data_IF_501655634342
#
_entry.id   IF_501655634342
#
_cell.length_a   1.000
_cell.length_b   1.000
_cell.length_c   1.000
_cell.angle_alpha   90.00
_cell.angle_beta   90.00
_cell.angle_gamma   90.00
#
_symmetry.space_group_name_H-M   'P 1'
#
loop_
_entity.id
_entity.type
_entity.pdbx_description
1 polymer ?
#
# COMPACT_ATOMS: atom_id res chain seq x y z
N UNK A 1 -13.36 -8.50 16.86
CA UNK A 1 -13.83 -7.51 16.21
C UNK A 1 -12.98 -7.18 14.85
N UNK A 2 -12.35 -6.49 14.53
CA UNK A 2 -11.20 -6.30 13.71
C UNK A 2 -10.47 -7.33 13.68
N UNK A 3 -9.85 -8.15 14.62
CA UNK A 3 -9.25 -9.15 14.27
C UNK A 3 -9.92 -10.39 13.18
N UNK A 4 -11.22 -11.05 13.39
CA UNK A 4 -11.62 -11.03 12.62
C UNK A 4 -11.84 -10.73 10.72
N UNK A 5 -11.00 -9.47 10.50
CA UNK A 5 -10.82 -9.61 9.11
C UNK A 5 -9.75 -9.75 8.57
N UNK A 6 -9.85 -10.51 7.00
CA UNK A 6 -8.72 -10.69 6.53
C UNK A 6 -7.18 -9.94 6.46
N UNK A 7 -7.86 -8.33 6.72
CA UNK A 7 -6.59 -7.57 6.53
C UNK A 7 -5.35 -7.89 7.85
N UNK A 8 -5.90 -8.21 8.74
CA UNK A 8 -5.46 -8.41 10.24
C UNK A 8 -4.58 -9.78 9.99
N UNK A 9 -5.36 -10.99 9.67
CA UNK A 9 -4.52 -12.04 9.29
C UNK A 9 -3.44 -11.81 8.47
N UNK A 10 -3.59 -11.36 7.36
CA UNK A 10 -2.71 -10.76 6.07
C UNK A 10 -1.80 -10.57 6.91
N UNK A 11 -1.56 -9.46 8.45
CA UNK A 11 -0.59 -8.67 8.55
C UNK A 11 0.45 -9.57 9.33
N UNK A 12 -0.31 -10.42 10.41
CA UNK A 12 0.43 -11.25 11.11
C UNK A 12 1.19 -12.16 10.58
N UNK A 13 0.38 -12.75 9.60
CA UNK A 13 1.28 -13.96 8.41
C UNK A 13 2.49 -13.19 7.80
N UNK A 14 1.95 -11.95 7.04
CA UNK A 14 3.87 -11.05 6.58
C UNK A 14 4.62 -11.09 7.66
N UNK A 15 4.23 -10.47 8.85
CA UNK A 15 5.31 -10.22 9.94
C UNK A 15 6.03 -11.66 10.40
N UNK A 16 4.97 -12.56 10.74
CA UNK A 16 6.02 -13.98 10.58
C UNK A 16 6.51 -14.45 9.46
N UNK A 17 6.49 -14.45 8.42
CA UNK A 17 7.00 -14.54 7.06
C UNK A 17 8.37 -13.50 7.05
N UNK A 18 8.03 -12.62 6.82
CA UNK A 18 9.88 -11.78 7.28
C UNK A 18 10.15 -11.17 8.54
N UNK A 19 9.90 -12.25 9.63
CA UNK A 19 10.44 -11.97 11.13
C UNK A 19 10.12 -10.25 11.50
N UNK A 20 9.39 -9.05 11.14
CA UNK A 20 9.32 -8.33 11.64
C UNK A 20 9.29 -8.29 13.39
N UNK A 21 10.00 -6.85 13.35
CA UNK A 21 9.89 -6.53 15.10
C UNK A 21 8.77 -5.78 15.21
N UNK A 22 7.71 -6.63 15.01
CA UNK A 22 5.83 -6.22 15.42
C UNK A 22 5.44 -6.84 16.36
N UNK A 23 4.78 -5.85 17.17
CA UNK A 23 3.99 -6.33 18.47
C UNK A 23 2.54 -5.94 17.96
N UNK A 24 1.87 -6.30 17.54
CA UNK A 24 0.22 -7.01 17.91
C UNK A 24 -0.44 -7.22 18.97
N UNK A 25 -1.13 -5.94 19.44
CA UNK A 25 -2.20 -5.66 21.04
C UNK A 25 -3.43 -5.72 20.15
N UNK A 26 -3.92 -6.65 20.55
CA UNK A 26 -5.34 -7.14 20.54
C UNK A 26 -6.34 -6.90 22.14
N UNK A 27 -7.11 -5.72 22.25
CA UNK A 27 -7.13 -4.97 23.31
C UNK A 27 -9.07 -5.95 23.37
N UNK A 28 -8.82 -7.16 24.22
CA UNK A 28 -10.17 -7.93 24.40
C UNK A 28 -11.14 -7.75 25.04
N UNK A 29 -12.08 -7.07 24.99
CA UNK A 29 -12.75 -6.82 26.07
C UNK A 29 -13.84 -7.48 25.88
N UNK A 30 -13.80 -8.71 25.44
CA UNK A 30 -14.92 -9.72 24.90
C UNK A 30 -16.02 -9.53 23.76
N UNK A 31 -16.49 -8.11 22.97
CA UNK A 31 -17.15 -8.13 22.96
C UNK A 31 -16.62 -6.87 21.61
N UNK A 32 -17.49 -6.72 20.25
CA UNK A 32 -17.50 -6.09 19.25
C UNK A 32 -18.63 -5.39 18.90
N UNK A 33 -18.92 -4.47 19.19
CA UNK A 33 -20.33 -4.05 18.77
C UNK A 33 -21.64 -4.63 20.41
N UNK A 34 -22.13 -5.60 19.32
CA UNK A 34 -23.23 -6.70 20.39
C UNK A 34 -22.38 -7.70 19.69
N UNK A 35 -21.26 -8.26 19.05
CA UNK A 35 -21.10 -9.55 18.38
C UNK A 35 -20.14 -9.70 20.04
N UNK A 36 -20.38 -11.08 20.71
CA UNK A 36 -19.30 -11.68 21.44
C UNK A 36 -18.09 -12.09 20.83
N UNK A 37 -17.20 -12.11 21.83
CA UNK A 37 -15.85 -12.83 20.85
C UNK A 37 -16.09 -14.37 20.59
N UNK A 38 -17.18 -15.14 21.40
CA UNK A 38 -17.13 -16.47 21.13
C UNK A 38 -17.95 -16.66 19.75
N UNK A 39 -18.77 -16.03 18.90
CA UNK A 39 -19.44 -15.99 17.58
C UNK A 39 -18.49 -15.28 16.90
N UNK A 40 -16.76 -15.17 17.43
CA UNK A 40 -16.11 -14.84 16.43
C UNK A 40 -14.90 -15.59 15.84
N UNK A 41 -14.61 -16.30 17.43
CA UNK A 41 -13.00 -17.17 17.79
C UNK A 41 -13.57 -18.79 18.29
N UNK A 42 -12.97 -19.32 17.49
CA UNK A 42 -13.15 -20.69 18.98
C UNK A 42 -12.58 -20.08 20.33
N UNK A 43 -13.11 -20.73 21.59
CA UNK A 43 -12.84 -20.48 22.84
C UNK A 43 -12.83 -18.79 23.69
N UNK A 44 -13.28 -17.94 22.82
CA UNK A 44 -13.36 -17.07 23.14
C UNK A 44 -12.07 -15.89 22.92
N UNK A 45 -11.55 -16.90 21.97
CA UNK A 45 -9.69 -16.33 22.35
C UNK A 45 -9.55 -15.69 20.45
N UNK A 46 -8.90 -14.17 20.64
CA UNK A 46 -8.87 -14.05 18.97
C UNK A 46 -7.33 -14.14 18.18
N UNK A 47 -6.41 -15.17 19.41
CA UNK A 47 -5.10 -15.16 18.71
C UNK A 47 -4.93 -17.12 18.68
N UNK A 48 -6.04 -17.83 18.57
CA UNK A 48 -6.29 -19.64 18.79
C UNK A 48 -5.91 -19.72 17.08
N UNK A 49 -6.53 -18.52 16.29
CA UNK A 49 -6.27 -19.28 14.81
C UNK A 49 -5.22 -19.02 14.60
N UNK A 50 -4.20 -18.66 15.00
CA UNK A 50 -2.48 -17.99 14.56
C UNK A 50 -1.86 -18.68 15.55
N UNK A 51 -2.18 -19.94 16.35
CA UNK A 51 -1.14 -20.98 17.10
C UNK A 51 -0.38 -21.51 16.12
N UNK A 52 -0.53 -21.99 14.94
CA UNK A 52 0.29 -22.92 14.21
C UNK A 52 1.72 -21.96 13.58
N UNK A 53 1.63 -20.27 13.78
CA UNK A 53 2.24 -19.80 13.19
C UNK A 53 3.42 -19.56 14.34
N UNK A 54 2.85 -19.99 15.44
CA UNK A 54 4.36 -19.92 16.48
C UNK A 54 5.68 -21.02 16.39
N UNK A 55 4.97 -22.08 15.22
CA UNK A 55 6.37 -23.19 14.71
C UNK A 55 6.95 -21.90 13.50
N UNK A 56 6.72 -20.66 13.39
CA UNK A 56 7.68 -20.29 12.39
C UNK A 56 8.04 -18.67 13.12
N UNK A 57 7.77 -18.35 14.51
CA UNK A 57 8.58 -17.29 15.49
C UNK A 57 7.42 -16.44 15.72
N UNK A 58 6.06 -16.64 15.54
CA UNK A 58 4.94 -15.50 16.35
C UNK A 58 5.23 -16.47 17.95
N UNK A 59 5.18 -15.03 18.44
CA UNK A 59 5.01 -15.29 20.14
C UNK A 59 3.31 -14.47 20.38
N UNK A 60 2.64 -15.69 20.97
CA UNK A 60 1.37 -15.77 21.60
C UNK A 60 1.29 -15.40 23.13
N UNK A 61 0.88 -13.97 23.57
CA UNK A 61 0.76 -13.58 25.00
C UNK A 61 -0.31 -13.34 25.23
N UNK A 62 -0.75 -14.08 26.65
CA UNK A 62 -1.91 -13.76 27.05
C UNK A 62 -1.54 -12.52 28.31
N UNK A 63 -2.48 -11.52 28.20
CA UNK A 63 -1.91 -10.25 29.07
C UNK A 63 -3.28 -9.93 29.90
N UNK A 64 -3.24 -9.99 31.45
CA UNK A 64 -4.17 -8.93 31.78
C UNK A 64 -4.10 -7.62 31.90
N UNK A 65 -4.83 -6.73 30.75
CA UNK A 65 -4.42 -5.53 30.66
C UNK A 65 -5.12 -4.64 32.05
N UNK A 66 -5.91 -5.03 32.74
CA UNK A 66 -6.24 -4.81 34.14
C UNK A 66 -5.68 -4.52 35.32
N UNK A 67 -4.03 -5.07 35.25
CA UNK A 67 -3.18 -5.34 35.84
C UNK A 67 -2.13 -4.91 35.74
N UNK A 68 -1.90 -3.47 36.12
CA UNK A 68 -0.58 -2.83 35.57
C UNK A 68 0.97 -3.66 35.80
N UNK A 69 0.66 -4.13 37.12
CA UNK A 69 2.05 -4.63 37.59
C UNK A 69 2.21 -5.92 36.56
N UNK A 70 0.89 -6.87 36.18
CA UNK A 70 0.72 -7.92 35.29
C UNK A 70 1.31 -7.92 33.83
N UNK A 71 0.53 -6.41 33.48
CA UNK A 71 1.04 -6.14 32.34
C UNK A 71 2.79 -5.82 31.99
N UNK A 72 3.08 -4.79 32.54
CA UNK A 72 4.58 -4.16 32.34
C UNK A 72 5.51 -5.09 32.13
N UNK A 73 5.81 -6.72 32.67
CA UNK A 73 6.78 -7.07 32.78
C UNK A 73 6.23 -8.00 31.49
N UNK A 74 5.39 -7.87 30.50
CA UNK A 74 4.81 -8.83 29.18
C UNK A 74 5.30 -7.97 28.50
N UNK A 75 5.01 -6.63 28.27
CA UNK A 75 5.08 -5.62 27.32
C UNK A 75 6.67 -5.76 27.27
N UNK A 76 7.33 -5.98 28.54
CA UNK A 76 9.03 -5.66 28.51
C UNK A 76 9.84 -6.80 27.52
N UNK A 77 8.88 -8.23 27.80
CA UNK A 77 9.27 -9.43 27.44
C UNK A 77 8.86 -9.23 25.77
N UNK A 78 7.74 -8.98 25.96
CA UNK A 78 7.45 -8.62 23.88
C UNK A 78 8.51 -8.09 23.10
N UNK A 79 8.94 -6.66 23.52
CA UNK A 79 9.95 -6.08 23.24
C UNK A 79 11.07 -6.42 22.92
N UNK A 80 11.57 -7.41 24.13
CA UNK A 80 12.66 -7.97 24.37
C UNK A 80 12.95 -9.18 22.78
N UNK A 81 11.85 -9.94 23.03
CA UNK A 81 11.29 -10.72 21.78
C UNK A 81 11.43 -10.38 20.55
N UNK A 82 10.98 -9.37 20.26
CA UNK A 82 10.74 -8.37 18.78
C UNK A 82 12.31 -8.20 18.54
N UNK A 83 12.98 -7.25 19.57
CA UNK A 83 14.16 -6.82 19.48
C UNK A 83 15.26 -7.92 18.94
N UNK A 84 15.22 -8.87 19.34
CA UNK A 84 16.11 -10.05 19.17
C UNK A 84 15.76 -10.84 17.98
N UNK A 85 15.04 -10.43 17.04
CA UNK A 85 14.75 -10.97 16.20
C UNK A 85 14.34 -12.25 15.52
N UNK A 86 13.09 -12.82 16.57
CA UNK A 86 13.01 -14.23 16.54
C UNK A 86 11.77 -13.90 16.42
N UNK A 87 11.16 -12.95 15.54
CA UNK A 87 9.90 -12.89 15.20
C UNK A 87 9.04 -12.18 15.96
N UNK A 88 7.41 -11.84 15.25
CA UNK A 88 6.23 -10.72 15.93
C UNK A 88 5.93 -11.63 17.13
N UNK A 89 5.02 -10.35 17.81
CA UNK A 89 4.24 -11.06 19.12
C UNK A 89 3.18 -10.40 18.80
N UNK A 90 2.00 -11.11 19.46
CA UNK A 90 1.00 -11.27 19.41
C UNK A 90 0.02 -11.48 20.53
N UNK A 91 -0.18 -10.11 20.98
CA UNK A 91 -0.71 -9.63 22.27
C UNK A 91 -2.41 -10.33 22.61
N UNK A 92 -2.81 -10.89 23.74
CA UNK A 92 -4.26 -11.06 23.76
C UNK A 92 -4.29 -10.04 24.81
N UNK A 93 -4.81 -8.81 24.62
CA UNK A 93 -5.19 -8.21 26.37
C UNK A 93 -5.85 -7.99 26.59
N UNK A 94 -6.61 -8.83 27.77
CA UNK A 94 -7.98 -8.88 28.87
C UNK A 94 -8.13 -7.42 28.81
N UNK A 95 -8.86 -6.77 28.77
CA UNK A 95 -9.65 -5.01 29.23
C UNK A 95 -11.25 -5.30 29.27
N UNK A 96 -11.70 -4.03 29.89
CA UNK A 96 -12.65 -3.82 30.23
C UNK A 96 -13.37 -2.83 28.76
N UNK A 97 -14.75 -2.68 29.12
CA UNK A 97 -15.29 -2.31 27.82
C UNK A 97 -16.65 -1.60 29.22
N UNK A 98 -16.69 -0.31 29.34
CA UNK A 98 -17.30 0.56 30.93
C UNK A 98 -18.59 0.89 30.07
N UNK A 99 -19.05 0.95 29.00
CA UNK A 99 -20.23 1.47 28.10
C UNK A 99 -20.07 0.82 27.19
N UNK A 100 -21.54 1.13 26.46
CA UNK A 100 -21.91 0.59 25.17
C UNK A 100 -21.01 1.39 23.93
N UNK A 101 -21.16 0.51 22.95
CA UNK A 101 -20.14 0.99 21.70
C UNK A 101 -20.52 2.34 21.23
N UNK A 102 -21.78 2.92 21.43
CA UNK A 102 -22.05 4.49 20.86
C UNK A 102 -22.75 4.67 21.74
N UNK A 103 -23.07 6.03 21.63
CA UNK A 103 -24.37 6.84 22.56
C UNK A 103 -25.34 6.34 22.07
N UNK A 104 -25.83 5.91 21.06
CA UNK A 104 -27.08 4.98 20.51
C UNK A 104 -27.28 3.36 20.84
N UNK A 105 -26.15 3.08 21.14
CA UNK A 105 -25.95 1.47 21.57
C UNK A 105 -26.58 1.41 23.14
N UNK A 106 -27.06 0.10 23.54
CA UNK A 106 -27.37 -0.22 24.83
C UNK A 106 -26.76 -1.49 25.05
N UNK A 107 -25.42 -1.54 25.93
CA UNK A 107 -25.43 -3.22 26.08
C UNK A 107 -26.01 -3.34 27.29
N UNK A 108 -26.85 -3.40 27.52
CA UNK A 108 -27.95 -3.76 28.60
C UNK A 108 -28.94 -5.23 27.93
N UNK A 109 -29.28 -4.75 26.78
CA UNK A 109 -30.03 -5.52 25.63
C UNK A 109 -29.14 -6.78 25.43
N UNK A 110 -27.68 -6.79 25.32
CA UNK A 110 -26.95 -7.85 24.74
C UNK A 110 -25.67 -8.42 25.58
N UNK A 111 -25.75 -7.99 27.04
CA UNK A 111 -24.64 -7.94 28.16
C UNK A 111 -25.50 -8.28 29.11
N UNK A 112 -25.09 -9.40 30.13
CA UNK A 112 -25.47 -9.69 31.27
C UNK A 112 -24.91 -9.37 32.47
N UNK A 113 -25.86 -8.31 32.90
CA UNK A 113 -26.01 -7.54 34.36
C UNK A 113 -24.48 -7.85 35.09
N UNK A 114 -23.96 -8.96 35.34
CA UNK A 114 -22.84 -9.44 36.04
C UNK A 114 -21.74 -9.21 35.12
N UNK A 115 -21.66 -9.23 33.90
CA UNK A 115 -20.41 -9.35 33.18
C UNK A 115 -20.16 -7.71 33.02
N UNK A 116 -21.53 -7.04 33.06
CA UNK A 116 -21.28 -5.92 33.06
C UNK A 116 -20.88 -4.62 34.34
N UNK A 117 -20.78 -5.17 35.01
CA UNK A 117 -20.64 -5.13 36.49
C UNK A 117 -18.95 -5.34 36.60
N UNK A 118 -18.81 -6.85 36.02
CA UNK A 118 -17.57 -7.10 36.00
C UNK A 118 -16.54 -5.69 35.12
N UNK A 119 -16.68 -5.63 34.28
CA UNK A 119 -16.08 -4.37 32.95
C UNK A 119 -16.26 -3.23 34.07
N UNK A 120 -17.28 -2.89 34.67
CA UNK A 120 -17.10 -1.06 35.65
C UNK A 120 -16.14 -1.44 37.06
N UNK A 121 -15.71 -2.73 37.97
CA UNK A 121 -15.63 -2.98 38.59
C UNK A 121 -13.62 -3.41 38.37
N UNK A 122 -13.50 -3.65 37.38
CA UNK A 122 -12.29 -4.02 36.58
C UNK A 122 -11.46 -3.08 35.56
N UNK A 123 -11.83 -2.16 35.56
CA UNK A 123 -11.61 -0.77 35.08
C UNK A 123 -10.00 -0.80 35.16
N UNK A 124 -9.66 -0.56 34.11
CA UNK A 124 -7.54 -0.89 34.45
C UNK A 124 -7.41 0.73 34.65
N UNK A 125 -7.78 2.03 34.78
CA UNK A 125 -7.61 3.28 34.82
C UNK A 125 -7.84 3.71 36.75
N UNK A 126 -9.23 2.88 37.35
CA UNK A 126 -9.06 2.72 38.39
C UNK A 126 -8.65 1.46 39.16
N UNK A 127 -8.04 0.40 38.78
CA UNK A 127 -7.27 -0.47 39.35
C UNK A 127 -5.80 0.07 39.25
N UNK A 128 -5.08 1.13 38.42
CA UNK A 128 -4.04 1.44 38.47
C UNK A 128 -4.04 2.25 39.07
N UNK A 129 -4.84 3.15 39.26
CA UNK A 129 -5.01 4.22 40.29
C UNK A 129 -4.67 3.13 41.96
N UNK A 130 -5.46 2.63 42.44
CA UNK A 130 -5.46 2.02 43.31
C UNK A 130 -4.17 1.83 43.76
N UNK A 131 -3.54 1.09 42.76
CA UNK A 131 -2.37 0.25 42.68
C UNK A 131 -0.76 1.29 42.88
N UNK A 132 -1.04 2.49 42.62
CA UNK A 132 -0.07 3.09 42.32
C UNK A 132 -0.53 4.03 43.94
N UNK A 133 -1.78 3.53 44.42
CA UNK A 133 -1.80 4.48 45.90
C UNK A 133 -1.42 3.22 47.42
N UNK A 134 -1.29 1.88 46.66
CA UNK A 134 -0.92 0.70 47.88
C UNK A 134 0.49 0.72 47.82
N UNK A 135 0.95 1.07 46.35
CA UNK A 135 2.66 1.47 46.59
C UNK A 135 2.93 2.34 47.12
N UNK A 136 2.21 3.39 47.58
CA UNK A 136 2.84 4.71 48.23
C UNK A 136 3.18 5.69 47.35
N UNK A 137 3.06 5.39 45.53
CA UNK A 137 3.66 6.26 44.68
C UNK A 137 3.09 7.42 44.77
N UNK A 138 1.59 7.27 44.94
CA UNK A 138 0.19 8.44 44.58
C UNK A 138 -0.37 8.31 45.43
N UNK A 139 -1.16 9.81 45.93
CA UNK A 139 -1.99 9.75 47.17
C UNK A 139 -3.21 9.89 46.44
N UNK A 140 -4.34 9.46 46.83
CA UNK A 140 -5.76 9.79 46.41
C UNK A 140 -5.86 11.09 46.09
N UNK A 141 -5.73 12.28 46.90
CA UNK A 141 -5.68 13.92 47.02
C UNK A 141 -4.28 13.87 45.38
N UNK A 142 -3.66 13.46 45.64
CA UNK A 142 -3.07 13.80 44.32
C UNK A 142 -3.33 13.52 42.47
N UNK A 143 -4.14 12.00 43.33
CA UNK A 143 -4.50 11.36 41.56
C UNK A 143 -6.41 12.46 41.22
N UNK A 144 -6.97 12.55 42.69
CA UNK A 144 -7.86 13.40 42.67
C UNK A 144 -7.61 15.00 41.37
N UNK A 145 -6.83 15.98 41.77
CA UNK A 145 -5.73 16.68 41.87
C UNK A 145 -5.56 17.00 40.10
N UNK A 146 -5.03 15.52 39.86
CA UNK A 146 -4.60 15.36 38.31
C UNK A 146 -6.23 15.23 37.61
N UNK A 147 -7.22 14.42 37.80
CA UNK A 147 -8.43 14.73 37.35
C UNK A 147 -8.37 16.04 37.01
N UNK A 148 -8.70 17.28 38.14
CA UNK A 148 -9.40 17.96 38.20
C UNK A 148 -8.84 19.16 37.23
N UNK A 149 -7.15 19.21 37.16
CA UNK A 149 -6.10 19.73 36.15
C UNK A 149 -6.50 19.11 34.81
N UNK A 150 -6.93 18.26 34.77
CA UNK A 150 -7.25 17.56 33.41
C UNK A 150 -8.87 17.97 32.83
N UNK A 151 -9.55 17.89 33.37
CA UNK A 151 -10.83 18.09 33.60
C UNK A 151 -10.95 20.02 33.15
N UNK A 152 -10.37 20.68 34.03
CA UNK A 152 -10.09 22.23 33.45
C UNK A 152 -9.36 22.23 32.28
N UNK A 153 -8.48 21.57 31.63
CA UNK A 153 -7.73 21.69 30.66
C UNK A 153 -8.72 21.53 29.38
N UNK A 154 -8.73 20.03 29.53
CA UNK A 154 -10.35 19.57 28.16
C UNK A 154 -11.55 20.72 28.14
N UNK A 155 -11.69 21.41 29.02
CA UNK A 155 -12.59 22.51 29.52
C UNK A 155 -12.60 23.09 28.42
N UNK A 156 -10.95 23.96 28.73
CA UNK A 156 -10.40 25.03 28.03
C UNK A 156 -10.24 25.28 26.84
N UNK A 157 -10.03 23.82 26.32
CA UNK A 157 -9.73 23.64 25.20
C UNK A 157 -10.68 23.43 24.14
N UNK A 158 -11.52 23.01 24.91
CA UNK A 158 -13.29 22.57 24.24
C UNK A 158 -13.80 23.78 23.67
N UNK A 159 -13.78 24.62 24.47
CA UNK A 159 -14.03 25.91 24.45
C UNK A 159 -13.71 26.67 23.41
N UNK A 160 -12.30 26.56 23.28
CA UNK A 160 -11.45 27.65 22.36
C UNK A 160 -11.47 26.50 20.65
N UNK A 161 -11.78 25.72 20.73
CA UNK A 161 -11.79 24.75 19.66
C UNK A 161 -13.52 24.72 18.82
N UNK A 162 -14.38 25.25 19.77
CA UNK A 162 -15.64 25.81 19.17
C UNK A 162 -15.76 26.93 18.91
N UNK A 163 -15.00 27.98 19.98
CA UNK A 163 -15.16 29.46 19.15
C UNK A 163 -14.24 29.54 18.27
N UNK A 164 -13.25 28.52 17.46
CA UNK A 164 -12.65 28.60 16.42
C UNK A 164 -12.99 27.69 15.17
N UNK A 165 -14.28 27.06 15.51
CA UNK A 165 -15.04 26.28 14.55
C UNK A 165 -15.04 27.01 13.32
N UNK A 166 -15.06 26.48 11.84
CA UNK A 166 -15.13 26.97 10.66
C UNK A 166 -15.68 25.83 9.93
N UNK A 167 -16.87 25.47 9.67
CA UNK A 167 -17.39 24.10 8.67
C UNK A 167 -16.77 24.77 7.39
N UNK A 168 -16.43 22.75 7.20
CA UNK A 168 -15.93 22.62 5.99
C UNK A 168 -16.66 23.58 4.84
N UNK A 169 -16.26 24.03 3.70
CA UNK A 169 -16.34 24.49 2.16
C UNK A 169 -16.46 22.85 1.66
N UNK A 170 -17.76 23.14 0.54
CA UNK A 170 -17.78 22.43 -0.65
C UNK A 170 -16.06 22.49 -1.55
N UNK A 171 -15.52 23.64 -1.83
CA UNK A 171 -14.17 23.90 -2.27
C UNK A 171 -12.96 23.22 -1.50
N UNK A 172 -13.45 23.47 0.19
CA UNK A 172 -12.54 22.43 0.55
C UNK A 172 -11.96 21.18 0.81
N UNK A 173 -13.76 20.36 0.68
CA UNK A 173 -13.52 18.90 0.25
C UNK A 173 -13.37 18.66 -0.78
N UNK A 174 -13.48 19.36 -2.07
CA UNK A 174 -13.33 18.91 -3.69
C UNK A 174 -11.72 18.77 -3.42
N UNK A 175 -11.27 19.59 -2.84
CA UNK A 175 -9.79 20.02 -2.62
C UNK A 175 -8.83 18.97 -1.99
N UNK A 176 -9.62 17.80 -1.06
CA UNK A 176 -9.18 17.01 -0.56
C UNK A 176 -9.00 15.67 -1.33
N UNK A 177 -10.10 15.70 -2.20
CA UNK A 177 -10.24 14.34 -3.26
C UNK A 177 -8.89 14.14 -3.83
N UNK A 178 -8.12 15.03 -4.70
CA UNK A 178 -6.93 14.67 -5.54
C UNK A 178 -5.95 15.92 -5.59
N UNK A 179 -4.49 15.50 -5.56
CA UNK A 179 -3.86 16.55 -5.54
C UNK A 179 -3.14 17.12 -7.02
N UNK A 180 -3.53 16.07 -8.02
CA UNK A 180 -3.19 15.97 -8.75
C UNK A 180 -2.98 17.49 -9.64
N UNK A 181 -1.80 18.22 -9.90
CA UNK A 181 -1.36 19.05 -10.53
C UNK A 181 -0.34 18.91 -12.08
N UNK A 182 -0.19 19.00 -13.22
CA UNK A 182 1.14 18.63 -13.66
C UNK A 182 1.92 19.83 -13.36
N UNK A 183 2.46 20.75 -13.37
CA UNK A 183 3.45 21.19 -12.82
C UNK A 183 4.14 20.72 -12.00
N UNK A 184 3.35 20.49 -11.05
CA UNK A 184 3.38 19.85 -9.73
C UNK A 184 4.32 18.17 -9.84
N UNK A 185 3.93 17.52 -10.88
CA UNK A 185 4.53 16.49 -11.64
C UNK A 185 5.45 16.81 -11.76
N UNK A 186 5.34 17.80 -13.02
CA UNK A 186 6.94 18.74 -13.55
C UNK A 186 7.86 18.97 -12.83
N UNK A 187 8.01 19.19 -11.97
CA UNK A 187 8.14 20.15 -10.57
C UNK A 187 8.95 18.52 -10.09
N UNK A 188 8.25 17.95 -9.43
CA UNK A 188 9.10 16.12 -8.86
C UNK A 188 9.85 15.64 -10.03
N UNK A 189 9.77 15.47 -11.05
CA UNK A 189 9.83 14.96 -11.83
C UNK A 189 11.80 15.52 -11.96
N UNK A 190 11.49 16.86 -11.99
CA UNK A 190 12.39 17.58 -12.32
C UNK A 190 13.36 17.53 -11.11
N UNK A 191 13.12 17.52 -9.80
CA UNK A 191 13.95 17.24 -8.76
C UNK A 191 14.31 15.97 -8.64
N UNK A 192 14.13 14.44 -9.56
CA UNK A 192 14.52 14.04 -9.41
C UNK A 192 16.22 13.38 -10.55
N UNK A 193 15.67 13.72 -11.53
CA UNK A 193 16.23 14.04 -12.78
C UNK A 193 17.59 15.42 -12.27
N UNK A 194 17.40 16.01 -11.73
CA UNK A 194 18.94 17.34 -11.15
C UNK A 194 19.35 16.10 -10.07
N UNK A 195 18.92 15.59 -9.14
CA UNK A 195 19.22 14.79 -8.26
C UNK A 195 20.35 13.37 -8.60
N UNK A 196 20.03 13.10 -9.75
CA UNK A 196 20.79 12.04 -10.69
C UNK A 196 21.92 12.35 -11.25
N UNK A 197 23.14 11.60 -10.11
CA UNK A 197 24.45 12.03 -10.47
C UNK A 197 25.08 10.94 -11.56
N UNK A 198 24.65 10.15 -12.28
CA UNK A 198 24.76 9.01 -12.98
C UNK A 198 24.91 9.46 -14.51
N UNK A 199 25.58 8.47 -15.49
CA UNK A 199 25.56 8.79 -16.63
C UNK A 199 24.85 7.81 -17.44
N UNK A 200 23.95 8.10 -18.03
CA UNK A 200 22.43 7.81 -18.25
C UNK A 200 22.95 6.86 -20.06
N UNK A 201 24.00 7.81 -20.50
CA UNK A 201 24.12 7.06 -21.85
C UNK A 201 25.26 5.97 -21.71
N UNK A 202 26.39 6.29 -20.42
CA UNK A 202 26.98 5.13 -20.03
C UNK A 202 26.25 4.09 -19.61
N UNK A 203 25.27 4.14 -18.76
CA UNK A 203 24.60 2.75 -18.08
C UNK A 203 23.99 1.80 -19.21
N UNK A 204 23.63 2.90 -19.82
CA UNK A 204 22.45 2.11 -21.41
C UNK A 204 24.11 1.34 -22.26
N UNK A 205 24.78 1.93 -22.03
CA UNK A 205 25.81 1.23 -23.28
C UNK A 205 26.41 -0.05 -21.99
N UNK A 206 26.41 0.32 -20.97
CA UNK A 206 26.61 -1.26 -19.69
C UNK A 206 25.39 -1.94 -20.29
N UNK A 207 24.33 -1.63 -20.20
CA UNK A 207 22.70 -2.55 -20.36
C UNK A 207 22.93 -3.73 -21.96
N UNK A 208 23.67 -2.56 -22.72
CA UNK A 208 23.71 -3.30 -24.32
C UNK A 208 24.87 -4.50 -23.74
N UNK A 209 25.88 -3.97 -23.13
CA UNK A 209 26.72 -5.28 -23.01
C UNK A 209 26.47 -6.62 -22.20
N UNK A 210 25.33 -5.93 -21.27
CA UNK A 210 25.05 -7.47 -20.54
C UNK A 210 24.24 -8.02 -21.23
N UNK A 211 23.31 -7.44 -22.27
CA UNK A 211 22.46 -8.08 -23.14
C UNK A 211 21.02 -7.74 -22.98
N UNK A 212 20.77 -6.55 -22.01
CA UNK A 212 19.13 -6.09 -21.44
C UNK A 212 18.69 -5.60 -22.51
N UNK A 213 19.70 -4.52 -23.49
CA UNK A 213 18.67 -4.30 -24.59
C UNK A 213 19.84 -4.45 -25.91
N UNK A 214 18.96 -4.21 -27.10
CA UNK A 214 19.47 -4.68 -28.38
C UNK A 214 20.87 -3.30 -28.57
N UNK A 215 20.83 -2.43 -28.42
CA UNK A 215 21.38 -1.09 -28.55
C UNK A 215 21.78 0.05 -26.98
N UNK A 216 22.99 0.02 -27.91
CA UNK A 216 23.58 1.43 -26.85
C UNK A 216 23.27 2.54 -26.24
N UNK A 217 22.51 2.57 -27.47
CA UNK A 217 21.52 3.94 -27.94
C UNK A 217 20.14 4.25 -26.89
N UNK A 218 20.06 5.93 -26.59
CA UNK A 218 19.42 6.34 -25.35
C UNK A 218 17.86 5.96 -26.21
N UNK A 219 17.18 5.58 -25.37
CA UNK A 219 15.71 4.76 -25.89
C UNK A 219 15.08 6.39 -26.38
N UNK A 220 14.68 7.41 -26.75
CA UNK A 220 14.27 8.51 -27.39
C UNK A 220 14.57 8.29 -28.88
N UNK A 221 16.46 7.99 -28.95
CA UNK A 221 16.92 7.60 -30.29
C UNK A 221 17.10 6.38 -30.99
N UNK A 222 15.87 5.19 -30.55
CA UNK A 222 16.29 4.39 -31.08
C UNK A 222 15.19 3.91 -32.47
N UNK A 223 14.37 4.69 -32.40
CA UNK A 223 13.06 5.03 -33.47
C UNK A 223 11.76 4.34 -32.55
N UNK A 224 10.66 3.83 -33.55
CA UNK A 224 9.58 2.94 -33.35
C UNK A 224 9.75 1.63 -32.44
N UNK A 225 8.82 1.33 -31.26
CA UNK A 225 9.25 -0.05 -30.80
C UNK A 225 7.42 0.01 -30.08
N UNK A 226 7.53 -1.36 -29.42
CA UNK A 226 6.92 -1.66 -29.14
C UNK A 226 6.26 -1.46 -28.00
N UNK A 227 5.30 -1.59 -27.03
CA UNK A 227 4.50 -0.92 -25.83
C UNK A 227 5.37 -1.68 -24.74
N UNK A 228 5.18 -3.14 -24.58
CA UNK A 228 6.57 -3.79 -23.88
C UNK A 228 7.53 -3.17 -23.79
N UNK A 229 8.53 -3.04 -24.25
CA UNK A 229 9.79 -2.23 -24.55
C UNK A 229 9.89 -1.13 -24.02
N UNK A 230 8.89 0.18 -23.94
CA UNK A 230 8.43 1.21 -24.34
C UNK A 230 8.69 1.53 -22.44
N UNK A 231 7.94 0.42 -22.30
CA UNK A 231 7.32 0.52 -20.12
C UNK A 231 8.65 -0.14 -20.13
N UNK A 232 10.17 -1.07 -20.08
CA UNK A 232 11.20 -1.51 -19.81
C UNK A 232 11.83 -0.26 -19.76
N UNK A 233 11.74 0.09 -20.60
CA UNK A 233 13.16 1.26 -21.15
C UNK A 233 12.97 2.69 -19.61
N UNK A 234 11.78 2.82 -19.67
CA UNK A 234 10.76 3.88 -18.74
C UNK A 234 11.18 3.39 -16.98
N UNK A 235 10.56 1.86 -16.82
CA UNK A 235 11.54 1.49 -15.68
C UNK A 235 12.34 1.62 -15.33
N UNK A 236 13.54 1.22 -16.45
CA UNK A 236 15.02 1.32 -16.34
C UNK A 236 15.58 2.87 -15.80
N UNK A 237 15.29 3.46 -16.35
CA UNK A 237 15.26 4.94 -16.29
C UNK A 237 14.67 5.54 -15.15
N UNK A 238 13.70 5.09 -14.40
CA UNK A 238 13.15 5.17 -13.22
C UNK A 238 14.10 4.89 -12.13
N UNK A 239 14.52 3.10 -12.34
CA UNK A 239 15.39 2.76 -11.45
C UNK A 239 16.32 4.09 -11.40
N UNK A 240 17.33 4.02 -11.69
CA UNK A 240 18.40 4.93 -12.49
C UNK A 240 18.38 6.24 -11.53
N UNK A 241 16.99 6.15 -11.19
CA UNK A 241 16.89 7.91 -10.83
C UNK A 241 17.00 8.03 -9.01
N UNK A 242 16.81 7.07 -8.40
CA UNK A 242 16.35 6.84 -7.24
C UNK A 242 16.33 5.83 -6.75
N UNK A 243 17.09 5.28 -5.53
CA UNK A 243 16.53 3.93 -4.63
C UNK A 243 15.17 3.82 -3.85
N UNK A 244 14.47 5.24 -4.28
CA UNK A 244 12.78 5.04 -3.52
C UNK A 244 11.99 4.49 -4.63
N UNK A 245 12.44 4.45 -6.24
CA UNK A 245 11.64 3.50 -6.59
C UNK A 245 12.07 2.02 -6.26
N UNK A 246 10.51 1.32 -6.16
CA UNK A 246 10.65 -0.06 -5.90
C UNK A 246 9.87 -0.64 -6.77
N UNK A 247 9.59 -2.06 -7.28
CA UNK A 247 8.73 -2.58 -8.01
C UNK A 247 8.70 -3.92 -7.14
N UNK A 248 7.35 -4.18 -6.85
CA UNK A 248 7.06 -5.39 -6.25
C UNK A 248 5.50 -5.98 -6.63
N UNK A 249 5.29 -7.48 -7.24
CA UNK A 249 4.41 -7.75 -7.28
C UNK A 249 4.75 -9.50 -7.77
N UNK A 250 3.55 -10.04 -8.50
CA UNK A 250 3.59 -11.54 -8.40
C UNK A 250 4.41 -11.72 -9.80
N UNK A 251 5.42 -12.38 -9.71
CA UNK A 251 6.05 -12.75 -10.91
C UNK A 251 7.23 -11.74 -11.71
N UNK A 252 7.07 -10.46 -11.29
CA UNK A 252 7.61 -9.50 -11.42
C UNK A 252 9.41 -9.38 -11.68
N UNK A 253 9.72 -10.26 -10.97
CA UNK A 253 11.28 -10.36 -10.59
C UNK A 253 11.81 -11.32 -11.40
N UNK A 254 13.11 -11.15 -12.14
CA UNK A 254 13.79 -12.22 -12.49
C UNK A 254 14.00 -13.35 -12.70
N UNK A 255 13.93 -13.64 -10.66
CA UNK A 255 14.08 -14.91 -10.12
C UNK A 255 13.37 -14.66 -8.78
N UNK A 256 13.05 -15.67 -8.61
CA UNK A 256 12.31 -16.26 -6.59
C UNK A 256 12.77 -16.20 -6.02
N UNK A 257 12.90 -15.92 -4.86
CA UNK A 257 13.85 -15.50 -3.54
C UNK A 257 14.56 -16.20 -3.15
N UNK A 258 14.33 -17.66 -3.21
CA UNK A 258 15.43 -19.15 -3.13
C UNK A 258 16.43 -19.20 -4.20
N UNK A 259 16.36 -18.53 -5.15
CA UNK A 259 17.48 -18.57 -6.47
C UNK A 259 18.72 -17.38 -6.77
N UNK A 260 18.33 -16.37 -5.29
CA UNK A 260 19.03 -15.05 -5.24
C UNK A 260 20.42 -15.35 -4.95
N UNK A 261 20.41 -16.18 -4.04
CA UNK A 261 22.03 -16.61 -3.83
C UNK A 261 22.88 -17.90 -4.73
N UNK A 262 22.29 -18.26 -5.52
CA UNK A 262 22.58 -19.20 -6.23
C UNK A 262 23.09 -18.71 -7.76
N UNK A 263 23.83 -17.73 -7.69
CA UNK A 263 24.14 -16.74 -8.95
C UNK A 263 25.03 -17.42 -10.49
N UNK A 264 25.25 -19.03 -9.77
CA UNK A 264 25.80 -19.98 -11.01
C UNK A 264 24.68 -20.32 -11.81
N UNK A 265 23.53 -20.55 -10.64
CA UNK A 265 22.44 -21.26 -11.71
C UNK A 265 21.47 -20.01 -12.29
N UNK A 266 21.51 -18.96 -12.31
CA UNK A 266 21.23 -17.28 -12.09
C UNK A 266 21.91 -17.15 -13.68
N UNK A 267 22.87 -17.28 -13.70
CA UNK A 267 24.06 -17.38 -15.23
C UNK A 267 23.44 -17.78 -16.45
N UNK A 268 22.99 -19.06 -15.83
CA UNK A 268 22.80 -19.93 -16.97
C UNK A 268 21.13 -20.20 -17.21
N UNK A 269 20.09 -18.98 -17.12
CA UNK A 269 18.81 -18.79 -17.20
C UNK A 269 18.32 -17.79 -17.76
N UNK A 270 17.39 -17.33 -18.24
CA UNK A 270 17.14 -15.68 -19.34
C UNK A 270 16.21 -15.07 -18.03
N UNK A 271 16.08 -15.42 -16.38
CA UNK A 271 15.42 -14.79 -16.13
C UNK A 271 13.66 -14.35 -16.34
N UNK A 272 12.12 -14.46 -16.03
CA UNK A 272 10.88 -14.39 -16.08
C UNK A 272 10.85 -12.67 -16.24
N UNK A 273 10.88 -11.69 -15.36
CA UNK A 273 10.59 -10.47 -15.36
C UNK A 273 9.50 -10.29 -15.65
N UNK A 274 8.05 -10.71 -14.82
CA UNK A 274 7.10 -10.27 -15.32
C UNK A 274 6.05 -11.56 -16.26
N UNK A 275 5.14 -11.38 -16.26
CA UNK A 275 4.15 -12.63 -16.93
C UNK A 275 4.60 -12.14 -18.46
N UNK A 276 4.45 -10.67 -18.55
CA UNK A 276 4.77 -10.16 -20.22
C UNK A 276 6.68 -10.08 -20.33
N UNK A 277 7.29 -10.24 -19.62
CA UNK A 277 8.53 -9.86 -19.64
C UNK A 277 9.02 -8.20 -19.72
N UNK A 278 7.66 -7.56 -18.75
CA UNK A 278 7.67 -6.35 -18.98
C UNK A 278 9.17 -5.54 -18.07
N UNK A 279 9.04 -6.39 -16.86
CA UNK A 279 10.16 -5.83 -15.81
C UNK A 279 11.29 -6.63 -16.01
N UNK A 280 11.49 -7.65 -16.77
CA UNK A 280 13.02 -7.78 -17.08
C UNK A 280 13.72 -7.58 -17.06
N UNK A 281 15.43 -7.78 -16.53
CA UNK A 281 16.47 -7.57 -16.02
C UNK A 281 16.47 -6.38 -14.80
N UNK A 282 15.17 -6.01 -14.73
CA UNK A 282 15.07 -5.42 -13.77
C UNK A 282 15.53 -5.48 -12.06
N UNK A 283 15.67 -6.91 -12.06
CA UNK A 283 15.92 -7.81 -11.06
C UNK A 283 17.42 -7.99 -10.71
N UNK A 284 18.08 -8.58 -11.59
CA UNK A 284 19.47 -8.37 -12.34
C UNK A 284 20.43 -7.10 -12.19
N UNK A 285 19.98 -5.82 -12.84
CA UNK A 285 20.24 -4.77 -12.47
C UNK A 285 20.03 -3.97 -11.13
N UNK A 286 19.40 -4.22 -10.48
CA UNK A 286 18.83 -2.92 -9.24
C UNK A 286 18.93 -3.92 -8.40
N UNK A 287 18.81 -5.14 -8.06
CA UNK A 287 19.28 -5.94 -7.12
C UNK A 287 17.30 -6.01 -6.47
N UNK A 288 18.17 -7.47 -5.71
CA UNK A 288 16.66 -8.15 -5.35
C UNK A 288 15.49 -7.29 -4.02
N UNK A 289 16.20 -5.81 -3.47
CA UNK A 289 15.79 -5.21 -2.77
C UNK A 289 14.68 -4.55 -3.49
N UNK A 290 14.69 -4.15 -4.72
CA UNK A 290 14.38 -2.92 -5.45
C UNK A 290 13.01 -3.52 -6.47
N UNK A 291 13.42 -5.11 -7.15
CA UNK A 291 12.77 -5.71 -8.09
C UNK A 291 12.52 -7.10 -7.43
N UNK A 292 11.15 -7.21 -6.71
CA UNK A 292 11.12 -8.80 -6.20
C UNK A 292 9.57 -9.50 -6.36
N UNK A 293 9.64 -10.41 -6.50
CA UNK A 293 8.25 -11.57 -6.63
C UNK A 293 7.85 -11.32 -4.85
N UNK A 294 6.29 -11.15 -4.42
CA UNK A 294 5.72 -11.04 -3.42
C UNK A 294 4.94 -12.26 -3.22
N UNK A 295 4.53 -13.06 -2.30
CA UNK A 295 3.08 -13.84 -2.15
C UNK A 295 2.19 -13.39 -2.80
N UNK A 296 1.34 -14.77 -3.58
CA UNK A 296 0.23 -14.71 -4.08
C UNK A 296 -1.09 -13.85 -3.16
N UNK A 297 -1.19 -12.68 -3.26
CA UNK A 297 -1.95 -11.80 -2.31
C UNK A 297 -1.52 -10.42 -2.54
N UNK A 298 -3.00 -9.80 -3.79
CA UNK A 298 -3.35 -8.72 -4.58
C UNK A 298 -3.22 -7.36 -2.52
N UNK A 299 -3.97 -8.19 -1.77
CA UNK A 299 -4.13 -7.05 -0.49
C UNK A 299 -3.07 -6.76 0.29
N UNK A 300 -1.90 -7.79 -0.15
CA UNK A 300 -0.88 -7.95 0.62
C UNK A 300 0.27 -6.74 -0.30
N UNK A 301 -0.38 -7.10 -1.52
CA UNK A 301 0.95 -6.16 -2.58
C UNK A 301 0.60 -4.82 -2.49
N UNK A 302 -0.85 -4.24 -2.19
CA UNK A 302 -1.12 -2.69 -2.25
C UNK A 302 -0.86 -2.31 -0.68
N UNK A 303 -1.46 -2.89 0.19
CA UNK A 303 -1.05 -2.99 1.92
C UNK A 303 0.28 -3.13 1.63
N UNK A 304 1.40 -3.10 1.59
CA UNK A 304 2.65 -2.75 1.29
C UNK A 304 3.12 -1.80 0.70
N UNK A 305 2.59 -1.49 -0.63
CA UNK A 305 2.79 -0.34 -1.04
C UNK A 305 2.64 0.97 -0.53
N UNK A 306 0.93 0.71 0.15
CA UNK A 306 0.86 2.13 1.15
C UNK A 306 1.64 2.17 2.20
N UNK A 307 2.20 1.57 2.81
CA UNK A 307 3.90 1.03 4.06
C UNK A 307 5.00 1.63 3.37
N UNK A 308 5.13 1.43 2.38
CA UNK A 308 6.63 1.94 1.61
C UNK A 308 6.27 3.76 1.22
N UNK A 309 4.93 3.92 1.03
CA UNK A 309 4.47 5.56 0.58
C UNK A 309 4.93 6.02 1.96
N UNK A 310 3.94 5.78 3.09
CA UNK A 310 4.32 6.39 4.55
C UNK A 310 5.97 6.30 4.46
N UNK A 311 7.10 5.26 4.15
CA UNK A 311 8.21 5.56 4.51
C UNK A 311 8.85 6.71 3.20
N UNK A 312 8.05 7.63 2.96
CA UNK A 312 8.45 8.30 1.87
C UNK A 312 8.92 8.00 0.18
N UNK A 313 8.81 6.64 0.40
CA UNK A 313 8.86 6.10 -1.11
C UNK A 313 7.91 5.96 -2.07
N UNK A 314 8.30 5.81 -3.65
CA UNK A 314 7.39 5.52 -4.91
C UNK A 314 7.26 4.34 -5.42
N UNK A 315 6.37 3.54 -5.04
CA UNK A 315 6.60 2.23 -5.12
C UNK A 315 5.88 2.21 -6.66
N UNK A 316 6.07 1.34 -7.49
CA UNK A 316 5.32 0.68 -8.34
C UNK A 316 4.90 -1.21 -8.29
N UNK A 317 4.08 -1.44 -7.34
CA UNK A 317 3.13 -2.43 -7.01
C UNK A 317 2.85 -2.53 -8.53
N UNK A 318 3.12 -3.84 -8.78
CA UNK A 318 2.13 -4.82 -10.37
C UNK A 318 1.14 -5.52 -9.36
N UNK A 319 -0.09 -5.83 -10.04
CA UNK A 319 -1.39 -6.43 -10.17
C UNK A 319 -0.99 -7.55 -11.31
N UNK A 320 -1.20 -8.72 -11.57
CA UNK A 320 -1.00 -9.54 -12.84
C UNK A 320 -2.08 -8.99 -13.63
N UNK A 321 -2.99 -9.03 -13.67
CA UNK A 321 -4.54 -8.60 -13.70
C UNK A 321 -5.11 -7.84 -13.81
N UNK A 322 -5.92 -7.37 -14.26
CA UNK A 322 -6.92 -6.31 -13.47
C UNK A 322 -7.89 -7.26 -12.87
N UNK A 323 -8.21 -7.90 -13.72
CA UNK A 323 -9.35 -9.64 -13.16
C UNK A 323 -9.46 -10.09 -11.45
N UNK A 324 -7.97 -9.78 -10.82
CA UNK A 324 -7.04 -10.30 -9.73
C UNK A 324 -7.08 -9.23 -9.20
N UNK A 325 -7.35 -7.88 -9.11
CA UNK A 325 -7.57 -6.89 -8.47
C UNK A 325 -8.56 -6.25 -7.30
N UNK A 326 -9.77 -7.69 -7.77
CA UNK A 326 -11.07 -7.21 -6.82
C UNK A 326 -10.60 -7.56 -5.12
N UNK A 327 -10.10 -8.38 -5.14
CA UNK A 327 -9.52 -9.01 -3.37
C UNK A 327 -9.01 -7.37 -2.86
N UNK A 328 -8.46 -6.73 -3.62
CA UNK A 328 -7.40 -5.35 -3.09
C UNK A 328 -8.62 -4.25 -2.77
N UNK A 329 -9.78 -4.49 -3.41
CA UNK A 329 -10.58 -3.14 -3.77
C UNK A 329 -10.77 -2.64 -2.18
N UNK A 330 -10.90 -3.37 -1.00
CA UNK A 330 -11.07 -2.21 -0.14
C UNK A 330 -9.66 -1.93 0.28
N UNK A 331 -8.23 -2.07 0.51
CA UNK A 331 -7.65 -1.78 0.74
C UNK A 331 -7.29 -0.46 -0.21
N UNK A 332 -7.53 -0.66 -1.92
CA UNK A 332 -7.34 0.40 -2.88
C UNK A 332 -8.66 1.37 -2.52
N UNK A 333 -9.46 1.56 -2.01
CA UNK A 333 -10.66 2.42 -1.70
C UNK A 333 -10.67 3.35 -0.45
N UNK A 334 -10.40 2.44 0.80
CA UNK A 334 -10.96 2.53 2.01
C UNK A 334 -9.68 3.62 2.74
N UNK A 335 -8.48 2.43 1.78
CA UNK A 335 -6.92 2.72 2.73
C UNK A 335 -6.39 3.89 2.03
N UNK A 336 -5.99 3.26 0.53
CA UNK A 336 -5.10 4.02 -0.35
C UNK A 336 -5.72 5.35 -0.84
N UNK A 337 -6.73 5.08 -1.57
CA UNK A 337 -7.47 6.27 -1.87
C UNK A 337 -7.81 7.56 -0.82
N UNK A 338 -8.29 7.07 -0.03
CA UNK A 338 -9.30 8.18 0.72
C UNK A 338 -7.74 8.45 1.83
N UNK A 339 -7.06 8.24 2.00
CA UNK A 339 -5.43 8.64 3.06
C UNK A 339 -5.32 10.05 2.83
N UNK A 340 -5.75 11.41 1.68
CA UNK A 340 -5.17 12.46 1.71
C UNK A 340 -6.33 12.78 2.29
N UNK A 341 -7.58 12.24 1.80
CA UNK A 341 -8.81 13.23 2.65
C UNK A 341 -8.95 12.74 3.93
N UNK A 342 -8.71 11.90 4.63
CA UNK A 342 -9.05 10.91 5.95
C UNK A 342 -7.96 12.06 6.88
N UNK A 343 -6.68 12.37 6.02
CA UNK A 343 -5.52 12.84 7.06
C UNK A 343 -5.92 14.15 7.10
N UNK A 344 -6.45 14.96 6.31
CA UNK A 344 -7.04 16.97 6.30
C UNK A 344 -6.57 17.39 5.03
N UNK A 345 -5.10 16.58 4.23
CA UNK A 345 -4.59 16.85 3.41
C UNK A 345 -2.84 16.84 3.54
N UNK A 346 -2.49 16.13 5.15
CA UNK A 346 -1.03 15.92 5.51
C UNK A 346 -0.73 14.93 4.72
N UNK A 347 -1.37 13.79 4.04
CA UNK A 347 -0.59 12.53 3.94
C UNK A 347 -1.03 11.97 2.39
N UNK A 348 -0.22 12.87 1.48
CA UNK A 348 -0.29 12.14 -0.09
C UNK A 348 -0.08 10.65 -0.07
N UNK A 349 0.26 10.08 -1.74
CA UNK A 349 -0.35 8.54 -1.91
C UNK A 349 0.33 8.49 -3.30
N UNK A 350 1.86 8.68 -3.17
CA UNK A 350 2.13 8.55 -4.83
C UNK A 350 3.04 7.42 -5.02
N UNK A 351 1.87 6.72 -5.57
CA UNK A 351 2.38 5.08 -5.88
C UNK A 351 1.15 4.92 -7.42
N UNK A 352 2.34 4.38 -8.10
CA UNK A 352 1.70 4.02 -9.65
C UNK A 352 1.47 2.08 -9.31
N UNK A 353 0.01 2.19 -9.21
CA UNK A 353 -0.32 0.47 -9.25
C UNK A 353 -0.29 0.19 -11.06
N UNK A 354 0.35 -0.59 -11.24
CA UNK A 354 0.64 -1.27 -13.08
C UNK A 354 -0.28 -2.98 -12.59
N UNK A 355 -0.51 -2.76 -13.80
CA UNK A 355 -1.46 -3.78 -13.99
C UNK A 355 -1.83 -4.20 -15.52
N UNK A 356 -1.86 -5.16 -16.25
CA UNK A 356 -2.86 -5.66 -17.24
C UNK A 356 -4.05 -5.47 -17.15
N UNK A 357 -4.61 -5.19 -18.68
CA UNK A 357 -5.64 -4.61 -19.06
C UNK A 357 -6.18 -5.27 -20.12
N UNK A 358 -7.43 -5.31 -20.26
CA UNK A 358 -7.99 -5.58 -21.61
C UNK A 358 -7.76 -6.79 -22.22
N UNK A 359 -8.54 -7.35 -23.66
CA UNK A 359 -8.35 -8.78 -23.87
C UNK A 359 -7.38 -8.53 -25.50
N UNK A 360 -7.61 -9.59 -26.03
CA UNK A 360 -6.70 -10.21 -27.34
C UNK A 360 -5.42 -10.91 -27.26
N UNK A 361 -5.64 -11.56 -25.58
CA UNK A 361 -4.54 -12.39 -25.88
C UNK A 361 -4.93 -13.65 -26.10
N UNK A 362 -4.83 -13.98 -27.72
CA UNK A 362 -5.15 -15.18 -28.22
C UNK A 362 -4.82 -16.38 -27.05
N UNK A 363 -5.43 -17.35 -26.80
CA UNK A 363 -4.88 -18.61 -25.98
C UNK A 363 -4.88 -18.27 -24.31
N UNK A 364 -5.20 -17.14 -23.86
CA UNK A 364 -4.78 -16.86 -22.46
C UNK A 364 -6.44 -17.38 -22.05
N UNK A 365 -7.31 -17.86 -22.30
CA UNK A 365 -9.00 -17.61 -21.66
C UNK A 365 -9.11 -16.63 -21.84
N UNK A 366 -10.74 -16.99 -21.75
CA UNK A 366 -11.48 -15.23 -22.05
C UNK A 366 -11.60 -15.03 -20.55
N UNK A 367 -12.37 -16.12 -19.35
CA UNK A 367 -12.20 -15.79 -18.09
C UNK A 367 -10.79 -15.52 -17.57
N UNK A 368 -11.00 -14.52 -16.60
CA UNK A 368 -9.97 -13.95 -15.86
C UNK A 368 -8.50 -13.52 -16.46
N UNK A 369 -8.54 -12.92 -17.87
CA UNK A 369 -7.18 -12.62 -18.43
C UNK A 369 -7.59 -11.63 -19.17
N UNK A 370 -8.54 -11.27 -19.54
CA UNK A 370 -9.41 -10.23 -20.25
C UNK A 370 -10.13 -9.03 -20.19
N UNK A 371 -10.14 -8.76 -19.06
CA UNK A 371 -11.25 -7.56 -18.17
C UNK A 371 -10.59 -6.46 -18.78
N UNK A 372 -11.76 -5.70 -18.91
CA UNK A 372 -11.92 -3.93 -19.23
C UNK A 372 -12.45 -3.33 -17.96
N UNK A 373 -13.07 -4.11 -16.94
CA UNK A 373 -14.26 -3.80 -16.26
C UNK A 373 -13.52 -2.22 -15.73
N UNK A 374 -13.16 -1.19 -16.20
CA UNK A 374 -12.52 0.53 -15.55
C UNK A 374 -13.86 0.94 -14.60
N UNK A 375 -15.43 0.33 -14.99
CA UNK A 375 -16.59 0.93 -13.74
C UNK A 375 -16.46 0.69 -12.88
N UNK A 376 -15.74 -0.31 -12.52
CA UNK A 376 -15.59 -0.44 -11.17
C UNK A 376 -14.58 0.43 -10.21
N UNK A 377 -13.21 0.60 -11.17
CA UNK A 377 -12.26 1.47 -10.40
C UNK A 377 -12.63 2.97 -11.27
N UNK A 378 -13.36 3.63 -11.64
CA UNK A 378 -13.41 5.05 -12.16
C UNK A 378 -14.19 5.63 -11.34
N UNK A 379 -15.09 4.90 -10.24
CA UNK A 379 -16.00 5.54 -9.30
C UNK A 379 -15.50 5.58 -7.65
N UNK A 380 -14.00 5.34 -8.07
CA UNK A 380 -13.25 5.50 -6.73
C UNK A 380 -12.65 7.17 -6.70
N UNK A 381 -13.00 7.71 -5.71
CA UNK A 381 -12.49 9.22 -5.49
C UNK A 381 -11.27 9.15 -5.07
N UNK A 382 -10.65 9.69 -5.31
CA UNK A 382 -8.91 10.05 -5.18
C UNK A 382 -8.39 8.87 -5.56
N UNK A 383 -8.69 8.36 -6.80
CA UNK A 383 -8.04 7.58 -7.85
C UNK A 383 -7.98 7.57 -8.81
N UNK A 384 -6.71 7.89 -10.08
CA UNK A 384 -6.00 8.53 -11.39
C UNK A 384 -5.91 7.02 -11.79
N UNK A 385 -7.15 6.64 -13.23
CA UNK A 385 -6.43 5.71 -14.33
C UNK A 385 -6.15 6.20 -15.34
N UNK A 386 -5.39 5.16 -15.99
CA UNK A 386 -4.44 5.93 -16.73
C UNK A 386 -4.06 4.52 -17.34
N UNK A 387 -5.14 4.55 -19.20
CA UNK A 387 -4.67 3.91 -19.99
C UNK A 387 -3.96 4.30 -21.49
N UNK A 388 -2.70 3.67 -21.54
CA UNK A 388 -2.14 4.00 -22.83
C UNK A 388 -1.81 3.25 -24.08
N UNK A 389 -2.34 4.16 -25.10
CA UNK A 389 -2.76 3.74 -26.11
C UNK A 389 -1.62 3.24 -27.50
N UNK A 390 -0.42 3.57 -26.92
CA UNK A 390 0.53 3.58 -28.12
C UNK A 390 2.27 3.37 -26.98
N UNK A 391 3.01 3.05 -27.65
CA UNK A 391 4.73 2.84 -26.62
C UNK A 391 5.08 4.92 -26.17
N UNK A 392 4.77 5.74 -27.14
CA UNK A 392 4.82 7.26 -26.68
C UNK A 392 4.43 7.51 -25.11
N UNK A 393 2.89 6.93 -25.46
CA UNK A 393 1.88 7.31 -24.39
C UNK A 393 2.23 6.47 -23.22
N UNK A 394 2.76 5.41 -22.73
CA UNK A 394 2.66 4.72 -22.00
C UNK A 394 4.28 5.08 -21.40
N UNK A 395 4.71 5.90 -21.87
CA UNK A 395 6.52 5.82 -21.61
C UNK A 395 6.21 7.06 -20.72
N UNK A 396 5.65 8.02 -21.67
CA UNK A 396 5.12 9.54 -21.22
C UNK A 396 4.43 9.23 -19.90
N UNK A 397 3.51 8.69 -19.95
CA UNK A 397 2.21 8.54 -18.95
C UNK A 397 2.67 7.85 -17.46
N UNK A 398 3.62 6.93 -17.97
CA UNK A 398 3.93 6.04 -16.67
C UNK A 398 4.82 7.23 -15.92
N UNK A 399 5.85 7.77 -16.72
CA UNK A 399 6.46 9.40 -15.81
C UNK A 399 5.97 10.14 -15.23
N UNK A 400 4.36 10.92 -15.69
CA UNK A 400 3.87 11.75 -15.10
C UNK A 400 3.28 10.58 -14.22
N UNK A 401 2.59 9.47 -14.18
CA UNK A 401 2.14 8.91 -12.77
C UNK A 401 3.02 8.28 -11.72
N UNK A 402 4.44 8.43 -12.31
CA UNK A 402 5.31 8.00 -11.11
C UNK A 402 5.86 9.01 -10.29
N UNK A 403 5.45 10.38 -11.04
CA UNK A 403 5.73 11.94 -10.67
C UNK A 403 4.90 12.44 -9.60
N UNK A 404 3.34 12.31 -10.06
CA UNK A 404 2.18 12.79 -9.46
C UNK A 404 2.43 12.12 -7.81
N UNK A 405 1.44 12.84 -7.19
CA UNK A 405 1.55 12.85 -5.25
C UNK A 405 0.19 11.85 -5.71
N UNK A 406 -0.85 11.76 -6.12
CA UNK A 406 -1.62 10.97 -5.85
C UNK A 406 -1.70 8.89 -6.82
N UNK A 407 -2.20 8.47 -5.80
CA UNK A 407 -2.39 6.84 -6.37
C UNK A 407 -3.37 7.05 -8.04
N UNK A 408 -2.11 6.01 -8.83
CA UNK A 408 -2.41 6.02 -10.43
C UNK A 408 -2.53 4.36 -10.70
N UNK A 409 -3.93 4.11 -10.96
CA UNK A 409 -4.05 2.84 -11.36
C UNK A 409 -3.68 2.80 -12.93
N UNK A 410 -2.55 2.01 -13.43
CA UNK A 410 -2.02 2.28 -14.92
C UNK A 410 -1.87 0.90 -15.72
N UNK A 411 -3.33 1.05 -16.26
CA UNK A 411 -3.54 -0.04 -16.74
C UNK A 411 -3.38 -0.50 -18.63
N UNK A 412 -2.26 -1.42 -18.34
CA UNK A 412 -1.43 -1.65 -19.45
C UNK A 412 -2.18 -2.25 -20.66
N UNK A 413 -2.76 -2.46 -21.42
CA UNK A 413 -3.16 -2.89 -22.45
C UNK A 413 -2.65 -4.14 -23.03
N UNK A 414 -3.23 -5.80 -22.35
CA UNK A 414 -2.28 -6.95 -23.02
C UNK A 414 -1.83 -6.85 -24.49
N UNK A 415 -3.14 -6.83 -25.59
CA UNK A 415 -2.84 -6.85 -26.54
C UNK A 415 -1.74 -6.11 -27.45
N UNK A 416 -1.42 -4.82 -26.91
CA UNK A 416 -0.75 -3.89 -26.95
C UNK A 416 1.34 -3.96 -27.37
N UNK A 417 1.23 -4.89 -26.03
CA UNK A 417 2.60 -5.09 -25.22
C UNK A 417 3.61 -5.61 -26.30
N UNK A 418 3.67 -6.65 -27.29
CA UNK A 418 4.12 -6.96 -28.22
C UNK A 418 3.85 -6.81 -29.72
N UNK A 419 2.73 -5.87 -29.46
CA UNK A 419 2.10 -6.19 -31.18
C UNK A 419 2.34 -4.98 -31.93
N UNK A 420 2.96 -5.17 -33.34
CA UNK A 420 3.77 -4.01 -34.05
C UNK A 420 2.86 -3.58 -35.27
N UNK A 421 1.69 -4.59 -35.60
CA UNK A 421 0.94 -3.72 -36.39
C UNK A 421 -0.71 -4.05 -35.81
N UNK A 422 -1.69 -3.82 -36.24
CA UNK A 422 -2.99 -3.90 -36.14
C UNK A 422 -3.48 -3.97 -37.55
N UNK A 423 -4.07 -5.08 -37.64
CA UNK A 423 -4.71 -5.79 -39.69
C UNK A 423 -3.38 -5.21 -40.38
N UNK A 424 -1.97 -5.46 -40.56
CA UNK A 424 -1.14 -4.69 -41.42
C UNK A 424 -0.57 -2.88 -40.91
N UNK A 425 -1.49 -2.17 -40.24
CA UNK A 425 -1.40 -0.71 -39.61
C UNK A 425 -0.40 -0.69 -38.84
N UNK A 426 1.40 -0.41 -38.96
CA UNK A 426 2.15 -0.21 -38.05
C UNK A 426 1.65 0.66 -36.87
N UNK A 427 1.72 0.18 -35.59
CA UNK A 427 1.56 0.59 -34.19
C UNK A 427 2.66 1.10 -33.34
N UNK A 428 3.65 0.52 -33.50
CA UNK A 428 5.00 1.21 -32.95
C UNK A 428 5.27 2.58 -33.06
N UNK A 429 5.45 2.96 -31.77
CA UNK A 429 5.67 4.22 -31.59
C UNK A 429 7.03 4.46 -30.78
N UNK A 430 7.44 5.69 -30.99
CA UNK A 430 9.12 6.08 -30.37
C UNK A 430 8.78 6.52 -29.31
N UNK A 431 9.80 6.19 -28.15
CA UNK A 431 9.58 7.18 -27.02
C UNK A 431 9.62 8.65 -27.09
N UNK A 432 9.15 9.20 -25.94
CA UNK A 432 9.38 10.98 -25.76
C UNK A 432 10.67 10.59 -24.93
N UNK A 433 11.17 12.28 -25.32
CA UNK A 433 12.36 12.97 -24.91
C UNK A 433 11.92 12.75 -22.98
N UNK A 434 13.40 12.09 -22.61
CA UNK A 434 13.60 12.06 -21.28
C UNK A 434 12.68 12.54 -20.32
N UNK A 435 12.52 13.96 -20.14
CA UNK A 435 11.89 15.13 -19.76
C UNK A 435 10.91 15.38 -20.13
N UNK A 436 10.43 14.78 -21.18
CA UNK A 436 8.95 15.53 -21.71
C UNK A 436 7.73 14.44 -21.31
N UNK A 437 6.67 14.46 -20.27
CA UNK A 437 5.86 14.36 -20.09
C UNK A 437 4.76 14.16 -20.20
N UNK A 438 3.09 13.23 -20.23
CA UNK A 438 2.29 13.49 -21.07
C UNK A 438 1.04 13.91 -19.53
N UNK A 439 0.38 15.14 -19.75
CA UNK A 439 -0.61 15.14 -18.77
C UNK A 439 -1.76 14.35 -18.74
N UNK A 440 -2.53 14.38 -17.55
CA UNK A 440 -3.47 13.67 -17.78
C UNK A 440 -4.56 14.41 -17.93
N UNK A 441 -5.29 13.83 -18.14
CA UNK A 441 -7.33 14.52 -18.61
C UNK A 441 -6.88 15.79 -19.95
N UNK A 442 -5.81 15.48 -20.37
CA UNK A 442 -5.92 16.11 -21.81
C UNK A 442 -5.67 15.30 -22.90
N UNK A 443 -6.73 15.88 -23.72
CA UNK A 443 -6.35 15.07 -24.80
C UNK A 443 -5.38 15.41 -25.97
N UNK A 444 -5.00 14.39 -26.66
CA UNK A 444 -3.87 15.02 -28.17
C UNK A 444 -4.88 14.90 -29.48
N UNK A 445 -4.75 16.10 -30.04
CA UNK A 445 -4.80 16.30 -31.12
C UNK A 445 -3.79 15.95 -32.37
N UNK A 446 -4.60 14.67 -32.96
CA UNK A 446 -3.47 13.77 -33.76
C UNK A 446 -3.76 14.72 -35.46
N UNK A 447 -5.09 14.92 -35.33
CA UNK A 447 -4.68 15.95 -36.76
C UNK A 447 -5.55 17.15 -36.66
N UNK A 448 -5.13 18.00 -36.59
CA UNK A 448 -6.38 19.39 -36.60
C UNK A 448 -6.64 19.65 -37.89
N UNK A 449 -6.50 19.68 -38.81
CA UNK A 449 -7.24 19.88 -40.56
C UNK A 449 -8.11 19.08 -39.98
N UNK A 450 -8.47 18.04 -40.33
CA UNK A 450 -9.89 17.43 -40.07
C UNK A 450 -10.71 18.22 -39.16
N UNK A 451 -11.88 18.54 -39.50
CA UNK A 451 -12.69 19.76 -38.54
C UNK A 451 -14.10 18.97 -39.02
N UNK A 452 -14.51 17.55 -39.89
CA UNK A 452 -15.88 17.44 -39.95
C UNK A 452 -16.42 16.35 -39.01
N UNK A 453 -15.17 15.38 -38.11
CA UNK A 453 -15.96 14.51 -37.15
C UNK A 453 -14.94 14.82 -36.63
N UNK A 454 -15.46 14.78 -35.11
CA UNK A 454 -14.15 14.52 -33.74
C UNK A 454 -14.47 13.28 -33.80
N UNK A 455 -13.17 12.17 -33.40
CA UNK A 455 -13.31 10.95 -33.14
C UNK A 455 -12.34 10.55 -31.53
N UNK A 456 -13.60 10.65 -30.49
CA UNK A 456 -12.66 10.82 -28.83
C UNK A 456 -13.09 8.82 -28.63
N UNK A 457 -11.62 8.26 -28.17
CA UNK A 457 -11.33 7.16 -27.63
C UNK A 457 -10.15 6.91 -27.01
#
# INVERSE_FOLDING_TARGET
GSTSESEFARAVFYSVFFKTRAIYAIYNCGWAISVSVEEQFPEGDPTTPFEGFQRFGLKIMQVDGTDIKACLPKVIEAMEYTRAGNGPVLMNVRTTREGSHSGSDDQSFYMDPVEQDWHTYNDCVLKTANTLIEDGILTPKEIGDMWDELDKEINELSRKAVETFVPKTPELIESLVMTYNFEDAKATWKKYRDAFTGDRAANYASYHEKGYFPTPELPENIGPTTMRHAINYTLFDLFQLTTDVILFGEDVADFSGHMIEEKEKQAKLKGKGGVFLVTKNLQREFGPDRCFNTPLDEVGILGRAAGHVYQGRRPLPEIQFLDYMSPAYQVLKDRICTTYQRSGGLFKMPLTIRTTYGGYKQGAGAFWHSEGNLGTWLNIPGLLIVVPSNAYDAAGLLKTAWACDDPVLFCESVALYNRRDWEGIPIEAPLPDIDELIPFGVAKVYNEEFTDVGVIT
#
